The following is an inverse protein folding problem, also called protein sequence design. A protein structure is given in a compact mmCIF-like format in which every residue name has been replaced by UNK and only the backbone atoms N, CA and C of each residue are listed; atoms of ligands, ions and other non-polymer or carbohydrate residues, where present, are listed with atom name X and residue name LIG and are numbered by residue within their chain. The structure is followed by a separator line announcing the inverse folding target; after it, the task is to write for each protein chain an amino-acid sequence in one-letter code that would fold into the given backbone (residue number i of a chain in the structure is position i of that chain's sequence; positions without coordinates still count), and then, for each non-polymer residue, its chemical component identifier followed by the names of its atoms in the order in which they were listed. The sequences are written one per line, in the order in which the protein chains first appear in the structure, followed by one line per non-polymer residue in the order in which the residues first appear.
data_IF_870275802800
#
_entry.id   IF_870275802800
#
_cell.length_a   1.000
_cell.length_b   1.000
_cell.length_c   1.000
_cell.angle_alpha   90.00
_cell.angle_beta   90.00
_cell.angle_gamma   90.00
#
_symmetry.space_group_name_H-M   'P 1'
#
loop_
_entity.id
_entity.type
_entity.pdbx_description
1 polymer ?
#
# COMPACT_ATOMS: atom_id res chain seq x y z
N UNK A 1 15.08 5.88 24.83
CA UNK A 1 14.10 4.87 24.74
C UNK A 1 14.54 3.71 24.74
N UNK A 2 13.83 2.92 25.48
CA UNK A 2 14.64 0.97 25.82
C UNK A 2 14.68 0.32 24.73
N UNK A 3 15.05 -0.47 24.40
CA UNK A 3 15.05 -1.41 23.70
C UNK A 3 14.34 -2.62 23.53
N UNK A 4 14.22 -2.72 24.80
CA UNK A 4 13.84 -4.13 25.42
C UNK A 4 11.85 -3.55 25.51
N UNK A 5 11.52 -2.04 25.86
CA UNK A 5 10.36 -1.75 25.32
C UNK A 5 9.82 -1.83 23.96
N UNK A 6 10.88 -1.68 22.86
CA UNK A 6 11.10 -1.31 21.68
C UNK A 6 10.15 -3.34 21.02
N UNK A 7 10.92 -3.70 21.27
CA UNK A 7 11.21 -5.61 21.47
C UNK A 7 9.81 -5.99 21.94
N UNK A 8 8.87 -5.83 23.42
CA UNK A 8 7.72 -6.15 23.84
C UNK A 8 6.77 -5.51 23.23
N UNK A 9 6.56 -4.25 22.00
CA UNK A 9 5.82 -4.11 21.36
C UNK A 9 6.04 -4.58 19.60
N UNK A 10 6.90 -4.98 19.73
CA UNK A 10 7.16 -6.10 18.56
C UNK A 10 6.80 -6.78 18.65
N UNK A 11 6.84 -8.12 19.63
CA UNK A 11 6.08 -9.06 20.27
C UNK A 11 4.49 -9.31 20.15
N UNK A 12 4.05 -8.22 20.90
CA UNK A 12 2.40 -7.52 20.73
C UNK A 12 2.15 -7.40 19.29
N UNK A 13 2.76 -7.09 18.48
CA UNK A 13 2.09 -6.70 17.45
C UNK A 13 2.27 -8.06 16.36
N UNK A 14 2.99 -8.98 16.59
CA UNK A 14 3.08 -9.77 15.94
C UNK A 14 2.05 -11.34 16.67
N UNK A 15 2.52 -10.99 18.02
CA UNK A 15 0.87 -12.18 18.59
C UNK A 15 -0.59 -11.38 17.96
N UNK A 16 -0.92 -10.08 18.14
CA UNK A 16 -2.26 -9.87 17.33
C UNK A 16 -2.07 -9.67 15.98
N UNK A 17 -0.93 -9.81 15.26
CA UNK A 17 -1.21 -10.41 13.60
C UNK A 17 -1.83 -11.49 13.48
N UNK A 18 -0.97 -12.70 14.77
CA UNK A 18 -1.47 -14.15 14.51
C UNK A 18 -2.99 -14.23 14.53
N UNK A 19 -3.28 -13.47 15.97
CA UNK A 19 -4.74 -13.81 16.16
C UNK A 19 -6.01 -13.18 15.23
N UNK A 20 -5.50 -11.65 14.67
CA UNK A 20 -6.17 -11.65 13.45
C UNK A 20 -6.06 -12.55 12.30
N UNK A 21 -5.17 -13.07 12.28
CA UNK A 21 -5.20 -14.10 11.07
C UNK A 21 -6.07 -15.47 11.36
N UNK A 22 -5.94 -15.63 12.47
CA UNK A 22 -6.84 -16.90 13.31
C UNK A 22 -8.42 -16.46 12.80
N UNK A 23 -8.68 -15.74 13.71
CA UNK A 23 -9.79 -15.14 13.42
C UNK A 23 -10.62 -14.68 12.41
N UNK A 24 -9.80 -14.47 11.08
CA UNK A 24 -10.02 -14.34 9.54
C UNK A 24 -10.37 -15.96 9.02
N UNK A 25 -9.50 -16.06 9.33
CA UNK A 25 -9.73 -18.18 8.99
C UNK A 25 -11.07 -18.48 9.48
N UNK A 26 -10.99 -18.48 10.70
CA UNK A 26 -12.03 -19.11 11.09
C UNK A 26 -13.37 -18.66 10.83
N UNK A 27 -13.36 -17.17 10.70
CA UNK A 27 -14.62 -16.73 10.52
C UNK A 27 -14.99 -16.68 8.89
N UNK A 28 -14.16 -17.10 8.32
CA UNK A 28 -14.05 -17.40 6.53
C UNK A 28 -14.61 -19.02 6.22
N UNK A 29 -14.26 -19.33 7.22
CA UNK A 29 -14.85 -21.19 7.59
C UNK A 29 -16.13 -21.07 8.06
N UNK A 30 -16.33 -20.09 9.19
CA UNK A 30 -18.16 -20.33 9.01
C UNK A 30 -19.35 -19.63 7.64
N UNK A 31 -18.46 -18.64 7.49
CA UNK A 31 -19.37 -18.20 5.63
C UNK A 31 -19.45 -19.30 4.88
N UNK A 32 -18.02 -20.15 4.59
CA UNK A 32 -18.31 -20.83 3.62
C UNK A 32 -19.00 -21.68 3.74
N UNK A 33 -19.59 -22.25 5.30
CA UNK A 33 -20.52 -23.43 5.42
C UNK A 33 -21.93 -23.17 5.41
N UNK A 34 -22.04 -21.88 5.45
CA UNK A 34 -23.52 -21.45 5.52
C UNK A 34 -23.93 -21.01 4.14
N UNK A 35 -24.76 -22.05 4.24
CA UNK A 35 -25.65 -22.32 2.73
C UNK A 35 -26.34 -21.17 1.89
N UNK A 36 -26.66 -19.84 2.75
CA UNK A 36 -27.42 -18.69 2.25
C UNK A 36 -26.39 -17.73 2.21
N UNK A 37 -25.38 -17.88 2.69
CA UNK A 37 -23.99 -17.02 2.20
C UNK A 37 -23.29 -17.54 0.87
N UNK A 38 -23.65 -18.70 0.61
CA UNK A 38 -22.84 -19.20 -0.90
C UNK A 38 -23.68 -19.57 -1.40
N UNK A 39 -25.13 -19.68 -1.34
CA UNK A 39 -26.17 -18.89 -2.52
C UNK A 39 -26.13 -17.42 -2.96
N UNK A 40 -26.10 -16.31 -1.79
CA UNK A 40 -26.03 -15.22 -2.14
C UNK A 40 -24.13 -14.63 -2.67
N UNK A 41 -23.26 -15.24 -2.69
CA UNK A 41 -22.17 -15.78 -3.27
C UNK A 41 -21.81 -15.58 -5.01
N UNK A 42 -22.73 -16.64 -4.89
CA UNK A 42 -22.74 -17.47 -6.58
C UNK A 42 -23.69 -16.18 -7.65
N UNK A 43 -24.96 -15.91 -6.74
CA UNK A 43 -25.73 -14.82 -7.48
C UNK A 43 -24.65 -13.33 -7.57
N UNK A 44 -23.81 -13.22 -6.38
CA UNK A 44 -23.27 -12.20 -6.55
C UNK A 44 -22.01 -12.19 -7.39
N UNK A 45 -21.16 -13.52 -8.00
CA UNK A 45 -20.31 -13.63 -8.79
C UNK A 45 -20.82 -13.47 -10.24
N UNK A 46 -22.08 -13.77 -10.42
CA UNK A 46 -22.97 -14.24 -11.87
C UNK A 46 -22.60 -12.59 -12.03
N UNK A 47 -23.68 -11.65 -11.41
CA UNK A 47 -24.09 -10.27 -11.38
C UNK A 47 -22.22 -9.36 -11.41
N UNK A 48 -21.34 -9.70 -10.87
CA UNK A 48 -20.20 -8.91 -10.99
C UNK A 48 -19.40 -9.51 -12.42
N UNK A 49 -19.88 -10.63 -12.62
CA UNK A 49 -19.11 -11.38 -14.12
C UNK A 49 -19.43 -10.80 -15.62
N UNK A 50 -20.98 -10.39 -15.09
CA UNK A 50 -22.22 -9.17 -16.30
C UNK A 50 -21.68 -8.25 -16.53
N UNK A 51 -20.86 -7.23 -14.48
CA UNK A 51 -20.67 -5.77 -14.97
C UNK A 51 -19.15 -6.24 -15.31
N UNK A 52 -18.27 -6.72 -14.86
CA UNK A 52 -16.97 -6.62 -15.46
C UNK A 52 -17.30 -6.90 -16.99
N UNK A 53 -17.76 -7.69 -17.67
CA UNK A 53 -17.98 -7.52 -18.88
C UNK A 53 -17.99 -6.41 -19.56
N UNK A 54 -19.75 -5.51 -19.44
CA UNK A 54 -19.69 -4.62 -19.80
C UNK A 54 -18.71 -3.57 -19.53
N UNK A 55 -17.79 -3.49 -18.23
CA UNK A 55 -16.77 -2.50 -17.98
C UNK A 55 -16.03 -2.72 -19.28
N UNK A 56 -15.28 -4.02 -19.38
CA UNK A 56 -14.47 -4.28 -20.11
C UNK A 56 -14.70 -3.39 -21.33
N UNK A 57 -15.76 -3.74 -21.95
CA UNK A 57 -16.50 -3.19 -23.22
C UNK A 57 -16.30 -1.73 -23.08
N UNK A 58 -16.66 -1.21 -22.23
CA UNK A 58 -16.84 0.39 -22.42
C UNK A 58 -15.39 1.33 -22.42
N UNK A 59 -15.02 0.21 -21.57
CA UNK A 59 -13.10 0.70 -21.34
C UNK A 59 -12.29 0.20 -22.87
N UNK A 60 -12.51 -0.55 -23.53
CA UNK A 60 -12.27 -1.15 -24.65
C UNK A 60 -12.47 -0.14 -25.43
N UNK A 61 -13.88 0.88 -25.80
CA UNK A 61 -14.09 1.64 -26.40
C UNK A 61 -12.50 2.78 -26.68
N UNK A 62 -12.57 3.17 -28.18
CA UNK A 62 -10.97 3.80 -28.35
C UNK A 62 -10.78 4.94 -27.72
N UNK A 63 -12.01 6.01 -27.44
CA UNK A 63 -11.67 7.60 -26.33
C UNK A 63 -11.08 6.81 -25.09
N UNK A 64 -11.77 5.43 -24.19
CA UNK A 64 -11.55 5.66 -23.18
C UNK A 64 -10.42 4.73 -22.87
N UNK A 65 -9.82 3.74 -24.11
CA UNK A 65 -8.68 3.18 -23.91
C UNK A 65 -7.20 3.82 -23.77
N UNK A 66 -7.31 5.64 -24.69
CA UNK A 66 -6.69 6.05 -24.16
C UNK A 66 -6.47 7.20 -22.80
N UNK A 67 -7.65 7.22 -22.42
CA UNK A 67 -7.71 7.72 -21.02
C UNK A 67 -7.43 6.43 -20.18
N UNK A 68 -7.45 5.32 -20.19
CA UNK A 68 -6.70 4.45 -19.45
C UNK A 68 -5.23 4.32 -19.33
N UNK A 69 -4.97 5.00 -20.69
CA UNK A 69 -3.43 4.54 -21.24
C UNK A 69 -2.71 5.98 -20.03
N UNK A 70 -3.34 7.26 -20.75
CA UNK A 70 -2.86 8.52 -19.91
C UNK A 70 -2.83 8.58 -18.02
N UNK A 71 -3.85 7.82 -17.72
CA UNK A 71 -4.35 7.64 -16.25
C UNK A 71 -3.19 6.68 -15.29
N UNK A 72 -2.50 5.61 -16.23
CA UNK A 72 -1.44 4.72 -16.29
C UNK A 72 -0.34 5.37 -16.11
N UNK A 73 0.16 6.16 -16.92
CA UNK A 73 1.52 6.80 -17.28
C UNK A 73 1.49 7.75 -15.82
N UNK A 74 0.58 8.70 -15.77
CA UNK A 74 0.58 9.75 -14.89
C UNK A 74 0.87 9.14 -13.40
N UNK A 75 -0.11 8.00 -13.41
CA UNK A 75 -0.13 7.33 -11.94
C UNK A 75 1.58 6.44 -11.66
N UNK A 76 2.07 6.34 -12.90
CA UNK A 76 3.43 5.46 -12.92
C UNK A 76 4.91 6.54 -12.45
N UNK A 77 4.44 7.90 -13.27
CA UNK A 77 5.26 8.67 -13.04
C UNK A 77 5.41 9.31 -11.81
N UNK A 78 4.02 9.78 -10.95
CA UNK A 78 3.13 10.05 -9.66
C UNK A 78 4.30 9.40 -8.52
N UNK A 79 3.67 8.10 -8.79
CA UNK A 79 4.11 6.72 -8.05
C UNK A 79 5.81 7.41 -7.87
N UNK A 80 6.94 7.31 -9.18
CA UNK A 80 8.09 7.20 -8.88
C UNK A 80 8.76 8.50 -8.36
N UNK A 81 7.82 10.00 -8.56
CA UNK A 81 8.16 10.89 -8.03
C UNK A 81 7.66 11.02 -6.36
N UNK A 82 6.63 10.60 -5.88
CA UNK A 82 6.66 10.43 -4.26
C UNK A 82 7.93 9.90 -3.89
N UNK A 83 8.31 8.66 -4.98
CA UNK A 83 9.35 7.51 -4.20
C UNK A 83 10.58 8.44 -4.33
N UNK A 84 11.19 9.31 -5.00
CA UNK A 84 12.09 9.69 -5.08
C UNK A 84 12.12 10.93 -3.64
N UNK A 85 10.74 11.88 -4.10
CA UNK A 85 10.34 12.91 -2.91
C UNK A 85 11.07 12.48 -1.61
N UNK A 86 10.13 11.25 -1.25
CA UNK A 86 10.55 10.43 -0.18
C UNK A 86 11.76 10.75 0.42
N UNK A 87 12.58 10.02 -0.61
CA UNK A 87 14.40 9.56 -0.53
C UNK A 87 14.65 11.15 0.60
N UNK A 88 14.58 11.92 -0.88
CA UNK A 88 15.13 13.64 -1.06
C UNK A 88 14.68 14.15 0.93
N UNK A 89 13.92 13.88 1.33
CA UNK A 89 13.07 14.68 2.02
C UNK A 89 13.72 13.67 3.47
N UNK A 90 14.00 12.71 3.31
CA UNK A 90 14.40 11.70 4.43
C UNK A 90 16.31 12.10 4.55
N UNK A 91 16.51 12.34 3.39
CA UNK A 91 18.27 12.93 3.40
C UNK A 91 17.74 14.10 3.91
N UNK A 92 17.40 15.48 3.50
CA UNK A 92 17.38 16.48 4.13
C UNK A 92 16.63 16.73 5.50
N UNK A 93 15.66 15.95 6.51
CA UNK A 93 15.31 15.24 7.68
C UNK A 93 17.12 14.97 8.40
N UNK A 94 18.11 14.31 7.57
CA UNK A 94 19.13 13.50 8.36
C UNK A 94 20.05 14.17 8.17
N UNK A 95 20.38 15.42 7.08
CA UNK A 95 21.26 16.43 7.12
C UNK A 95 20.87 17.60 8.13
N UNK A 96 19.91 18.34 8.17
CA UNK A 96 19.77 19.45 8.93
C UNK A 96 18.67 19.52 10.11
N UNK A 97 18.22 18.36 10.18
CA UNK A 97 17.49 17.97 11.33
C UNK A 97 15.85 18.93 11.53
N UNK A 98 15.73 19.31 9.99
CA UNK A 98 14.88 20.01 9.99
C UNK A 98 13.76 19.14 9.15
N UNK A 99 11.75 19.47 9.32
CA UNK A 99 11.04 19.13 8.96
C UNK A 99 9.81 19.57 8.13
N UNK A 100 10.78 20.84 7.74
CA UNK A 100 10.22 22.17 6.98
C UNK A 100 10.46 21.71 6.04
N UNK A 101 9.94 22.07 4.34
CA UNK A 101 10.37 22.60 2.98
C UNK A 101 9.65 23.76 2.77
N UNK A 102 10.28 24.27 1.82
CA UNK A 102 9.55 25.51 1.21
C UNK A 102 9.36 25.27 -0.02
N UNK A 103 8.10 25.45 -0.28
CA UNK A 103 7.54 24.81 -2.06
C UNK A 103 8.28 26.27 -2.83
N UNK A 104 7.24 25.56 -3.96
CA UNK A 104 7.84 26.68 -5.24
C UNK A 104 6.91 27.93 -5.02
N UNK A 105 6.06 27.71 -4.25
CA UNK A 105 5.27 29.02 -4.03
C UNK A 105 5.72 30.10 -2.75
N UNK A 106 6.26 29.64 -2.37
CA UNK A 106 7.15 30.27 -1.13
C UNK A 106 6.49 29.68 0.43
N UNK A 107 5.93 28.70 -0.26
CA UNK A 107 4.93 28.34 1.45
C UNK A 107 5.82 27.27 2.05
N UNK A 108 5.74 27.42 3.39
CA UNK A 108 6.89 26.37 4.49
C UNK A 108 5.47 25.28 4.59
N UNK A 109 6.14 24.17 3.71
CA UNK A 109 5.24 22.73 4.38
C UNK A 109 6.26 21.83 5.63
N UNK A 110 5.48 21.38 6.40
CA UNK A 110 6.08 20.45 7.16
C UNK A 110 5.75 18.90 6.29
N UNK A 111 6.87 18.18 6.75
CA UNK A 111 6.67 16.92 5.89
C UNK A 111 7.04 15.75 7.80
N UNK A 112 6.36 14.55 7.50
CA UNK A 112 6.85 13.81 8.64
C UNK A 112 7.22 12.76 8.00
N UNK A 113 8.33 11.91 9.04
CA UNK A 113 9.12 10.93 8.66
C UNK A 113 8.21 9.59 9.34
N UNK A 114 7.84 8.89 8.48
CA UNK A 114 7.15 7.70 8.84
C UNK A 114 8.49 6.29 8.76
N UNK A 115 8.21 5.73 9.69
CA UNK A 115 9.33 4.61 10.07
C UNK A 115 8.30 3.82 10.12
N UNK A 116 8.43 2.26 9.54
CA UNK A 116 7.60 0.95 9.41
C UNK A 116 9.03 0.04 9.20
N UNK A 117 8.71 -1.15 10.32
CA UNK A 117 9.33 -2.56 10.51
C UNK A 117 9.00 -3.14 9.50
N UNK A 118 10.08 -3.32 8.19
CA UNK A 118 9.65 -4.39 7.12
C UNK A 118 9.33 -5.80 7.39
N UNK A 119 8.45 -6.38 6.50
CA UNK A 119 8.53 -8.03 6.52
C UNK A 119 9.67 -8.70 6.86
N UNK A 120 9.64 -9.93 7.20
CA UNK A 120 10.88 -11.06 7.61
C UNK A 120 10.34 -11.10 5.79
N UNK A 121 11.90 -11.86 4.76
CA UNK A 121 11.71 -12.11 3.77
C UNK A 121 12.39 -11.37 2.47
N UNK A 122 13.11 -12.28 2.08
CA UNK A 122 13.86 -11.71 1.06
C UNK A 122 13.53 -10.45 -0.30
N UNK A 123 12.05 -10.42 -0.02
CA UNK A 123 11.75 -8.98 -1.42
C UNK A 123 11.77 -7.55 -0.37
N UNK A 124 12.79 -7.60 0.87
CA UNK A 124 12.87 -6.36 1.40
C UNK A 124 14.30 -6.07 1.63
N UNK A 125 15.39 -6.99 1.22
CA UNK A 125 16.83 -6.88 1.47
C UNK A 125 17.26 -5.91 0.98
N UNK A 126 16.95 -5.52 -0.60
CA UNK A 126 17.49 -4.83 -1.65
C UNK A 126 17.18 -3.45 -1.27
N UNK A 127 16.47 -2.72 0.19
CA UNK A 127 16.25 -1.71 0.56
C UNK A 127 17.79 -0.79 0.99
N UNK A 128 17.89 -0.06 0.52
CA UNK A 128 18.72 1.20 0.99
C UNK A 128 18.66 1.85 2.75
N UNK A 129 19.29 2.40 3.10
CA UNK A 129 19.09 2.81 4.78
C UNK A 129 17.54 3.85 4.98
N UNK A 130 17.55 4.88 3.44
CA UNK A 130 16.69 5.38 2.84
C UNK A 130 15.36 4.67 2.35
N UNK A 131 15.24 3.57 2.78
CA UNK A 131 13.70 2.45 1.64
C UNK A 131 13.96 2.89 0.14
N UNK A 132 15.08 3.46 -0.08
CA UNK A 132 14.82 3.21 -1.77
C UNK A 132 15.27 1.80 -2.09
N UNK A 133 14.40 1.33 -2.66
CA UNK A 133 15.01 0.06 -4.10
C UNK A 133 16.37 0.11 -5.04
N UNK A 134 17.54 -0.61 -4.47
CA UNK A 134 18.84 -0.93 -5.37
C UNK A 134 18.29 -1.20 -6.81
N UNK A 135 18.00 -0.18 -7.24
CA UNK A 135 18.00 -0.53 -8.86
C UNK A 135 20.00 -1.24 -9.53
N UNK A 136 19.49 -2.55 -9.33
CA UNK A 136 20.38 -3.22 -10.36
C UNK A 136 20.07 -3.03 -11.61
#
# INVERSE_FOLDING_TARGET
MDIVQIQKRIEAMENLQREIRDAKQMLKEELENDERYAEALEHSNEENSKKKRIKEEIENSGSNKKLLQEIKENKEELDTLREILSAELMQLYAEQKTDEITDINGDVRKFKVSVKLLGRGNKYDDRDTYGKFNKE
#
